data_IF_939509365683
#
_entry.id   IF_939509365683
#
_cell.length_a   1.000
_cell.length_b   1.000
_cell.length_c   1.000
_cell.angle_alpha   90.00
_cell.angle_beta   90.00
_cell.angle_gamma   90.00
#
_symmetry.space_group_name_H-M   'P 1'
#
loop_
_entity.id
_entity.type
_entity.pdbx_description
1 polymer ?
#
# COMPACT_ATOMS: atom_id res chain seq x y z
N UNK A 1 20.30 -30.08 -8.03
CA UNK A 1 20.32 -29.25 -7.63
C UNK A 1 20.62 -27.88 -8.35
N UNK A 2 21.10 -27.74 -9.63
CA UNK A 2 20.80 -26.76 -10.48
C UNK A 2 19.22 -26.05 -11.18
N UNK A 3 18.79 -27.29 -11.64
CA UNK A 3 16.92 -27.06 -11.82
C UNK A 3 16.32 -26.63 -11.28
N UNK A 4 16.57 -27.27 -9.31
CA UNK A 4 16.19 -26.52 -8.41
C UNK A 4 15.80 -24.79 -8.36
N UNK A 5 17.13 -24.90 -8.13
CA UNK A 5 17.50 -23.64 -8.27
C UNK A 5 16.47 -22.67 -9.10
N UNK A 6 17.01 -22.82 -10.22
CA UNK A 6 16.05 -22.84 -11.40
C UNK A 6 15.04 -22.37 -11.61
N UNK A 7 14.04 -23.21 -10.80
CA UNK A 7 12.60 -23.26 -10.22
C UNK A 7 12.78 -22.00 -9.29
N UNK A 8 13.24 -21.70 -8.37
CA UNK A 8 12.97 -21.50 -7.19
C UNK A 8 13.18 -19.27 -7.48
N UNK A 9 14.27 -19.45 -8.75
CA UNK A 9 14.63 -18.10 -8.95
C UNK A 9 13.65 -17.73 -10.18
N UNK A 10 12.82 -19.06 -10.73
CA UNK A 10 11.84 -18.24 -11.63
C UNK A 10 10.33 -18.13 -10.50
N UNK A 11 10.13 -18.66 -9.80
CA UNK A 11 8.87 -18.44 -8.47
C UNK A 11 9.14 -17.38 -8.43
N UNK A 12 10.64 -16.80 -7.62
CA UNK A 12 10.63 -15.45 -7.23
C UNK A 12 10.87 -14.34 -8.33
N UNK A 13 11.23 -14.67 -9.62
CA UNK A 13 10.93 -13.41 -10.50
C UNK A 13 9.00 -13.58 -10.76
N UNK A 14 8.20 -14.16 -11.03
CA UNK A 14 6.94 -14.15 -10.87
C UNK A 14 6.28 -13.49 -9.81
N UNK A 15 6.83 -14.00 -8.51
CA UNK A 15 6.28 -13.10 -7.10
C UNK A 15 6.45 -11.63 -7.42
N UNK A 16 7.68 -11.21 -7.92
CA UNK A 16 8.11 -9.83 -7.96
C UNK A 16 7.03 -8.95 -8.80
N UNK A 17 6.98 -9.37 -10.38
CA UNK A 17 6.18 -9.55 -11.41
C UNK A 17 4.88 -8.97 -10.52
N UNK A 18 4.40 -9.72 -10.13
CA UNK A 18 3.18 -9.76 -9.71
C UNK A 18 3.11 -8.72 -8.66
N UNK A 19 3.74 -8.77 -7.62
CA UNK A 19 4.07 -7.57 -6.54
C UNK A 19 4.14 -6.28 -7.02
N UNK A 20 4.98 -6.19 -8.17
CA UNK A 20 4.94 -4.40 -8.63
C UNK A 20 3.83 -4.21 -9.26
N UNK A 21 3.16 -5.51 -10.43
CA UNK A 21 1.79 -4.92 -10.87
C UNK A 21 1.06 -4.20 -9.78
N UNK A 22 0.43 -5.29 -8.52
CA UNK A 22 -0.46 -4.87 -7.11
C UNK A 22 -0.20 -3.61 -7.24
N UNK A 23 0.92 -3.65 -6.58
CA UNK A 23 1.74 -2.23 -6.13
C UNK A 23 1.08 -0.80 -6.30
N UNK A 24 1.70 -0.86 -8.03
CA UNK A 24 1.45 0.00 -9.14
C UNK A 24 0.13 0.21 -9.27
N UNK A 25 -0.90 -0.76 -9.15
CA UNK A 25 -2.53 -0.18 -9.78
C UNK A 25 -3.07 0.45 -8.04
N UNK A 26 -2.24 -0.26 -6.95
CA UNK A 26 -2.68 0.52 -5.50
C UNK A 26 -2.00 1.92 -5.47
N UNK A 27 -1.24 1.91 -5.69
CA UNK A 27 -0.33 3.45 -5.76
C UNK A 27 -1.54 4.76 -6.70
N UNK A 28 -1.74 4.14 -7.98
CA UNK A 28 -2.62 5.21 -8.81
C UNK A 28 -3.95 5.09 -8.46
N UNK A 29 -4.64 4.01 -7.73
CA UNK A 29 -5.74 4.24 -6.92
C UNK A 29 -5.66 5.26 -5.85
N UNK A 30 -4.92 5.23 -4.84
CA UNK A 30 -4.75 6.14 -3.84
C UNK A 30 -4.20 7.78 -4.37
N UNK A 31 -3.26 7.43 -5.50
CA UNK A 31 -3.02 9.36 -5.90
C UNK A 31 -4.13 9.62 -6.88
N UNK A 32 -5.10 9.33 -7.64
CA UNK A 32 -6.05 9.96 -8.88
C UNK A 32 -7.37 9.37 -8.07
N UNK A 33 -8.21 9.57 -6.94
CA UNK A 33 -9.43 8.69 -6.25
C UNK A 33 -9.87 9.60 -7.05
N UNK A 34 -10.07 11.20 -6.57
CA UNK A 34 -10.72 11.68 -6.29
C UNK A 34 -11.03 12.54 -8.13
N UNK A 35 -9.55 12.37 -8.53
CA UNK A 35 -9.08 12.71 -10.19
C UNK A 35 -10.28 11.67 -10.77
N UNK A 36 -10.29 10.36 -10.14
CA UNK A 36 -10.68 9.27 -11.43
C UNK A 36 -12.17 10.13 -12.09
N UNK A 37 -12.99 10.32 -10.40
CA UNK A 37 -14.43 10.70 -10.26
C UNK A 37 -14.72 12.03 -11.11
N UNK A 38 -14.08 13.19 -10.85
CA UNK A 38 -14.06 14.28 -11.18
C UNK A 38 -14.27 14.71 -12.94
N UNK A 39 -12.96 13.47 -13.43
CA UNK A 39 -13.01 12.92 -14.80
C UNK A 39 -14.41 12.75 -15.43
N UNK A 40 -15.02 11.41 -15.02
CA UNK A 40 -15.59 10.54 -14.76
C UNK A 40 -16.87 11.40 -15.21
N UNK A 41 -17.86 12.09 -14.28
CA UNK A 41 -18.63 13.00 -14.10
C UNK A 41 -18.19 13.90 -15.23
N UNK A 42 -17.15 14.66 -15.59
CA UNK A 42 -16.86 15.98 -16.50
C UNK A 42 -17.18 15.26 -18.06
N UNK A 43 -16.22 14.02 -18.05
CA UNK A 43 -15.89 13.86 -19.83
C UNK A 43 -17.01 12.28 -20.03
N UNK A 44 -17.92 12.08 -19.22
CA UNK A 44 -19.00 11.14 -18.94
C UNK A 44 -18.17 9.78 -20.06
N UNK A 45 -16.73 9.55 -19.82
CA UNK A 45 -16.36 8.93 -20.30
C UNK A 45 -15.69 7.68 -19.00
N UNK A 46 -15.85 6.12 -19.19
CA UNK A 46 -14.75 5.57 -18.24
C UNK A 46 -13.60 5.31 -18.29
N UNK A 47 -12.82 5.32 -19.48
CA UNK A 47 -11.15 5.50 -19.48
C UNK A 47 -10.47 6.08 -18.21
N UNK A 48 -10.78 7.10 -17.50
CA UNK A 48 -10.10 7.16 -16.27
C UNK A 48 -10.55 6.47 -14.79
N UNK A 49 -11.01 5.56 -14.96
CA UNK A 49 -11.65 4.72 -14.05
C UNK A 49 -11.34 3.09 -14.65
N UNK A 50 -10.85 3.06 -15.46
CA UNK A 50 -10.30 1.76 -16.16
C UNK A 50 -8.41 2.13 -16.31
N UNK A 51 -8.20 2.93 -16.61
CA UNK A 51 -6.97 3.21 -17.14
C UNK A 51 -6.08 3.01 -15.46
N UNK A 52 -6.78 3.76 -14.67
CA UNK A 52 -6.76 3.49 -13.08
C UNK A 52 -5.91 2.39 -12.68
N UNK A 53 -7.05 1.30 -12.76
CA UNK A 53 -6.98 -0.55 -12.26
C UNK A 53 -5.92 -0.90 -13.62
N UNK A 54 -5.38 -0.71 -14.70
CA UNK A 54 -5.40 -1.28 -15.44
C UNK A 54 -4.11 -1.94 -15.26
N UNK A 55 -4.10 -3.56 -15.58
CA UNK A 55 -2.55 -3.96 -15.37
C UNK A 55 -1.80 -4.29 -16.08
N UNK A 56 -0.12 -3.41 -16.24
CA UNK A 56 0.89 -3.95 -16.56
C UNK A 56 1.21 -5.24 -17.32
N UNK A 57 1.00 -5.92 -16.55
CA UNK A 57 1.57 -7.04 -16.66
C UNK A 57 0.84 -8.33 -16.72
N UNK A 58 -0.66 -8.28 -16.37
CA UNK A 58 -1.75 -9.55 -16.54
C UNK A 58 -1.64 -9.91 -17.72
N UNK A 59 -0.95 -9.32 -19.05
CA UNK A 59 -1.12 -10.12 -20.23
C UNK A 59 -0.35 -11.04 -20.38
N UNK A 60 -0.70 -12.29 -20.46
CA UNK A 60 1.09 -13.21 -20.65
C UNK A 60 1.42 -13.75 -18.99
N UNK A 61 1.65 -13.29 -18.37
CA UNK A 61 1.80 -13.39 -16.98
C UNK A 61 0.90 -14.82 -16.41
N UNK A 62 0.27 -15.01 -16.69
CA UNK A 62 -1.03 -15.88 -15.90
C UNK A 62 -0.08 -17.27 -16.30
N UNK A 63 0.04 -17.81 -17.80
CA UNK A 63 1.14 -18.52 -18.18
C UNK A 63 2.18 -19.11 -17.36
N UNK A 64 2.45 -18.41 -16.50
CA UNK A 64 4.04 -18.17 -15.70
C UNK A 64 3.26 -18.42 -14.05
N UNK A 65 2.12 -18.63 -13.72
CA UNK A 65 1.44 -18.58 -12.27
C UNK A 65 1.87 -20.05 -12.20
N UNK A 66 1.84 -21.38 -13.24
CA UNK A 66 2.51 -22.92 -13.07
C UNK A 66 3.58 -22.83 -12.31
N UNK A 67 4.56 -21.54 -11.91
CA UNK A 67 5.65 -21.13 -11.21
C UNK A 67 5.86 -21.60 -9.68
N UNK A 68 4.10 -20.94 -9.53
CA UNK A 68 3.81 -20.45 -7.71
C UNK A 68 3.53 -21.82 -7.14
N UNK A 69 3.41 -22.41 -6.21
CA UNK A 69 2.87 -22.41 -5.13
C UNK A 69 1.52 -22.98 -5.28
N UNK A 70 0.62 -24.01 -5.41
CA UNK A 70 -1.23 -23.68 -5.21
C UNK A 70 -1.32 -22.39 -3.94
N UNK A 71 -0.77 -22.12 -3.26
CA UNK A 71 -1.49 -21.72 -2.11
C UNK A 71 -1.21 -19.98 -2.10
N UNK A 72 -0.13 -19.69 -3.27
CA UNK A 72 0.42 -18.26 -3.88
C UNK A 72 -0.50 -18.46 -5.26
N UNK A 73 -0.83 -18.93 -5.53
CA UNK A 73 -1.67 -18.92 -7.17
C UNK A 73 -3.29 -18.56 -6.65
N UNK A 74 -3.74 -19.30 -5.63
CA UNK A 74 -5.27 -18.71 -4.72
C UNK A 74 -5.17 -17.32 -4.28
N UNK A 75 -3.93 -16.53 -3.72
CA UNK A 75 -3.61 -15.32 -3.57
C UNK A 75 -4.02 -14.36 -4.40
N UNK A 76 -3.25 -15.20 -5.75
CA UNK A 76 -3.36 -14.13 -6.40
C UNK A 76 -4.45 -13.91 -7.55
N UNK A 77 -5.02 -15.11 -7.39
CA UNK A 77 -6.95 -15.49 -7.85
C UNK A 77 -7.50 -14.49 -7.32
N UNK A 78 -7.44 -14.74 -6.10
CA UNK A 78 -8.21 -13.51 -5.09
C UNK A 78 -7.77 -12.21 -5.52
N UNK A 79 -6.76 -11.64 -5.42
CA UNK A 79 -6.52 -10.27 -5.76
C UNK A 79 -7.12 -9.67 -7.05
N UNK A 80 -7.05 -10.41 -8.56
CA UNK A 80 -6.87 -10.13 -9.35
C UNK A 80 -8.64 -10.42 -9.34
N UNK A 81 -9.40 -10.70 -9.03
CA UNK A 81 -10.91 -11.28 -9.30
C UNK A 81 -11.41 -10.58 -8.41
N UNK A 82 -11.20 -9.56 -7.01
CA UNK A 82 -11.42 -8.69 -6.91
C UNK A 82 -11.70 -6.98 -7.73
N UNK A 83 -9.99 -7.29 -8.30
CA UNK A 83 -9.53 -6.05 -9.40
C UNK A 83 -10.41 -6.12 -10.22
N UNK A 84 -10.84 -7.98 -11.29
CA UNK A 84 -11.55 -8.07 -12.06
C UNK A 84 -13.23 -7.33 -11.45
N UNK A 85 -13.54 -7.56 -10.26
CA UNK A 85 -14.64 -7.03 -9.86
C UNK A 85 -15.05 -5.60 -10.03
N UNK A 86 -14.19 -4.87 -9.68
CA UNK A 86 -14.18 -3.34 -9.68
C UNK A 86 -13.78 -2.74 -11.41
N UNK A 87 -13.01 -3.42 -12.63
CA UNK A 87 -13.23 -3.53 -13.73
C UNK A 87 -14.43 -3.68 -14.29
N UNK A 88 -15.07 -4.64 -14.19
CA UNK A 88 -16.74 -5.08 -14.38
C UNK A 88 -17.41 -3.87 -14.41
N UNK A 89 -17.34 -3.26 -12.80
CA UNK A 89 -18.24 -2.26 -12.57
C UNK A 89 -18.24 -1.06 -13.19
N UNK A 90 -16.83 -0.87 -13.31
CA UNK A 90 -16.70 0.53 -13.66
C UNK A 90 -16.94 0.28 -15.15
N UNK A 91 -16.60 -0.71 -16.16
CA UNK A 91 -17.25 -0.84 -17.38
C UNK A 91 -18.53 -0.78 -17.60
N UNK A 92 -19.25 -1.53 -16.86
CA UNK A 92 -20.97 -1.62 -16.91
C UNK A 92 -21.88 -0.55 -16.56
N UNK A 93 -21.66 0.18 -15.30
CA UNK A 93 -22.11 1.02 -14.19
C UNK A 93 -22.84 1.86 -14.93
N UNK A 94 -24.63 2.17 -14.57
CA UNK A 94 -25.21 3.37 -15.12
C UNK A 94 -25.27 4.83 -13.70
N UNK A 95 -24.47 3.94 -12.89
CA UNK A 95 -24.40 5.00 -11.65
C UNK A 95 -24.08 6.33 -11.86
N UNK A 96 -24.40 7.20 -11.22
CA UNK A 96 -24.25 8.93 -10.96
C UNK A 96 -22.70 8.73 -10.56
N UNK A 97 -21.91 9.82 -10.94
CA UNK A 97 -20.77 9.55 -10.20
C UNK A 97 -20.59 9.70 -8.62
N UNK A 98 -21.61 10.15 -8.05
CA UNK A 98 -21.46 10.12 -6.54
C UNK A 98 -21.86 8.74 -5.85
N UNK A 99 -22.78 7.99 -6.43
CA UNK A 99 -22.99 6.69 -5.87
C UNK A 99 -21.91 5.84 -6.64
N UNK A 100 -21.00 6.01 -7.81
CA UNK A 100 -20.07 5.47 -8.57
C UNK A 100 -18.73 5.51 -7.14
N UNK A 101 -18.78 6.64 -6.92
CA UNK A 101 -17.84 7.03 -5.46
C UNK A 101 -17.72 5.97 -4.79
N UNK A 102 -19.36 5.68 -4.16
CA UNK A 102 -19.58 5.00 -2.85
C UNK A 102 -19.58 3.47 -3.13
N UNK A 103 -19.90 3.20 -3.86
CA UNK A 103 -19.68 1.95 -4.97
C UNK A 103 -18.07 1.18 -4.67
N UNK A 104 -17.67 2.19 -4.81
CA UNK A 104 -16.09 1.90 -5.57
C UNK A 104 -15.44 1.82 -3.82
N UNK A 105 -15.84 2.35 -3.11
CA UNK A 105 -15.14 3.00 -1.22
C UNK A 105 -15.24 1.12 -0.84
N UNK A 106 -16.11 0.55 -1.25
CA UNK A 106 -16.42 -0.73 -0.89
C UNK A 106 -15.56 -1.79 -1.65
N UNK A 107 -15.82 -1.39 -2.93
CA UNK A 107 -14.87 -2.29 -3.95
C UNK A 107 -13.60 -2.00 -3.46
N UNK A 108 -12.96 -1.21 -3.63
CA UNK A 108 -11.37 -0.65 -3.24
C UNK A 108 -11.26 -1.43 -1.80
N UNK A 109 -12.28 -1.15 -0.30
CA UNK A 109 -11.58 -1.54 0.60
C UNK A 109 -11.10 -3.63 0.42
N UNK A 110 -12.49 -4.24 -0.20
CA UNK A 110 -11.90 -5.27 -0.21
C UNK A 110 -10.59 -5.94 -1.71
N UNK A 111 -10.23 -5.36 -2.62
CA UNK A 111 -9.00 -4.92 -3.10
C UNK A 111 -7.91 -5.25 -2.19
N UNK A 112 -8.14 -3.57 -0.60
CA UNK A 112 -6.70 -3.49 -0.20
C UNK A 112 -6.63 -4.80 0.65
N UNK A 113 -7.71 -5.30 1.20
CA UNK A 113 -7.80 -6.40 1.93
C UNK A 113 -7.17 -7.77 1.23
N UNK A 114 -7.36 -7.84 -0.07
CA UNK A 114 -6.75 -8.86 -0.59
C UNK A 114 -5.03 -8.29 -1.09
N UNK A 115 -4.98 -7.38 -1.38
CA UNK A 115 -3.58 -6.85 -1.83
C UNK A 115 -2.63 -7.12 -0.51
N UNK A 116 -3.43 -6.91 1.13
CA UNK A 116 -2.27 -6.87 1.41
C UNK A 116 -2.10 -8.19 2.05
N UNK A 117 -3.08 -9.38 1.93
CA UNK A 117 -2.73 -10.95 1.76
C UNK A 117 -2.17 -11.50 0.74
N UNK A 118 -1.64 -10.68 -0.29
CA UNK A 118 -1.04 -10.74 -1.55
C UNK A 118 0.41 -10.35 -0.80
N UNK A 119 0.43 -9.24 -0.39
CA UNK A 119 2.74 -9.03 0.07
C UNK A 119 2.36 -9.75 0.47
N UNK A 120 1.72 -9.74 1.93
CA UNK A 120 2.49 -10.85 3.23
C UNK A 120 2.76 -12.39 2.47
N UNK A 121 2.33 -12.41 1.51
CA UNK A 121 2.46 -13.98 0.52
C UNK A 121 3.57 -14.19 -0.09
N UNK A 122 3.28 -12.99 -1.27
CA UNK A 122 4.66 -13.04 -2.03
C UNK A 122 5.85 -12.38 -1.55
N UNK A 123 5.60 -11.30 -1.03
CA UNK A 123 6.69 -9.94 -0.63
C UNK A 123 6.13 -8.99 -0.71
N UNK A 124 6.88 -7.52 -0.70
CA UNK A 124 7.00 -6.38 -1.53
C UNK A 124 7.47 -6.54 -2.86
N UNK A 125 7.04 -5.39 -3.50
CA UNK A 125 7.77 -5.54 -4.50
C UNK A 125 9.41 -5.11 -4.59
N UNK A 126 9.97 -5.53 -5.31
CA UNK A 126 11.86 -5.22 -5.36
C UNK A 126 11.96 -3.73 -5.52
N UNK A 127 12.65 -3.18 -4.89
CA UNK A 127 12.96 -1.77 -5.13
C UNK A 127 13.90 -1.53 -6.02
N UNK A 128 14.00 -0.34 -7.15
CA UNK A 128 15.18 -0.48 -8.30
C UNK A 128 16.10 -0.10 -7.46
N UNK A 129 16.41 0.95 -6.35
CA UNK A 129 17.64 1.36 -5.88
C UNK A 129 18.40 -0.10 -5.28
N UNK A 130 17.73 -1.39 -5.52
CA UNK A 130 18.39 -2.22 -4.72
C UNK A 130 17.97 -2.29 -3.41
N UNK A 131 18.37 -4.00 -3.03
CA UNK A 131 17.72 -3.82 -1.53
C UNK A 131 18.82 -2.92 -0.64
N UNK A 132 18.11 -1.75 -0.19
CA UNK A 132 18.72 -0.72 1.09
C UNK A 132 18.68 -1.78 2.10
N UNK A 133 19.31 -2.15 2.79
CA UNK A 133 19.81 -2.82 3.81
C UNK A 133 19.55 -1.24 5.17
N UNK A 134 18.21 -0.94 5.59
CA UNK A 134 18.42 0.22 6.08
C UNK A 134 18.47 -0.28 8.12
N UNK A 135 19.38 -0.55 8.65
CA UNK A 135 19.76 -0.76 9.93
C UNK A 135 19.08 0.09 10.70
N UNK A 136 18.07 -0.74 11.02
CA UNK A 136 16.81 -0.27 11.81
C UNK A 136 17.62 -0.86 13.52
N UNK A 137 17.94 0.66 13.95
CA UNK A 137 18.20 0.71 15.23
C UNK A 137 17.90 0.55 16.04
N UNK A 138 17.33 -0.80 16.39
CA UNK A 138 16.26 -1.06 17.86
C UNK A 138 16.57 -0.06 18.75
N UNK A 139 16.25 1.41 19.07
CA UNK A 139 16.27 1.81 20.36
C UNK A 139 15.41 1.22 21.60
N UNK A 140 16.24 0.14 22.06
CA UNK A 140 15.54 -0.40 23.12
C UNK A 140 15.32 0.56 24.29
N UNK A 141 14.20 0.88 24.43
CA UNK A 141 14.22 1.53 25.65
C UNK A 141 14.65 0.98 27.04
N UNK A 142 15.74 1.51 27.55
CA UNK A 142 15.79 1.40 28.99
C UNK A 142 15.42 2.24 29.93
N UNK A 143 14.29 1.85 30.49
CA UNK A 143 13.96 2.48 31.67
C UNK A 143 14.81 2.32 32.91
N UNK A 144 15.02 3.28 33.07
CA UNK A 144 15.29 3.66 34.56
C UNK A 144 16.77 3.91 34.92
N UNK A 145 16.67 5.21 35.70
CA UNK A 145 17.47 5.54 36.53
C UNK A 145 18.84 5.88 37.09
N UNK A 146 19.56 7.11 37.19
CA UNK A 146 20.30 7.61 38.17
C UNK A 146 20.63 8.73 37.22
N UNK A 147 20.12 9.92 38.84
CA UNK A 147 20.60 11.16 37.93
C UNK A 147 21.30 11.38 39.78
N UNK A 148 22.57 12.54 39.16
CA UNK A 148 23.35 12.74 39.45
C UNK A 148 23.53 14.15 40.41
N UNK A 149 23.06 14.63 41.35
CA UNK A 149 22.91 15.87 41.36
C UNK A 149 24.46 16.89 41.28
N UNK A 150 24.41 17.93 40.65
CA UNK A 150 24.95 18.81 41.12
C UNK A 150 24.32 20.15 41.41
N UNK A 151 24.73 21.18 42.14
CA UNK A 151 24.69 22.25 43.14
C UNK A 151 25.34 22.93 42.77
N UNK A 152 24.47 24.47 42.88
CA UNK A 152 24.83 25.76 42.93
C UNK A 152 24.82 26.27 41.23
N UNK A 153 24.53 27.32 41.01
CA UNK A 153 24.66 28.92 42.03
C UNK A 153 22.76 30.14 41.06
N UNK A 154 22.94 30.34 42.96
CA UNK A 154 21.72 31.28 43.13
C UNK A 154 22.16 32.43 42.41
N UNK A 155 21.02 33.11 41.62
CA UNK A 155 21.08 35.05 41.62
C UNK A 155 19.60 34.98 41.21
N UNK A 156 19.76 35.72 42.65
CA UNK A 156 18.36 36.41 43.04
C UNK A 156 18.01 37.83 42.03
N UNK A 157 16.75 37.97 41.75
CA UNK A 157 15.82 38.95 41.20
C UNK A 157 14.75 39.27 41.64
N UNK A 158 14.61 40.89 42.03
CA UNK A 158 13.39 40.96 42.99
C UNK A 158 11.76 40.96 42.53
N UNK A 159 11.33 40.62 43.29
CA UNK A 159 9.67 40.25 43.15
C UNK A 159 8.79 41.34 43.44
N UNK A 160 8.08 42.27 42.50
CA UNK A 160 7.48 43.23 42.96
C UNK A 160 6.02 43.14 43.20
N UNK A 161 5.68 43.90 44.72
CA UNK A 161 4.28 43.69 45.60
C UNK A 161 3.62 44.24 44.54
N UNK A 162 2.40 42.94 44.05
CA UNK A 162 1.06 43.37 43.95
C UNK A 162 0.19 43.83 44.98
N UNK A 163 -0.47 44.44 45.28
CA UNK A 163 -1.62 44.56 46.83
C UNK A 163 -2.73 43.93 45.93
N UNK A 164 -3.21 43.49 47.04
CA UNK A 164 -5.03 42.83 46.94
C UNK A 164 -5.96 43.28 47.20
N UNK A 165 -6.98 43.61 46.38
CA UNK A 165 -7.97 44.38 46.66
C UNK A 165 -8.78 44.35 48.13
N UNK A 166 -9.34 45.05 48.88
CA UNK A 166 -10.35 45.40 49.83
C UNK A 166 -11.78 45.34 49.04
#
# INVERSE_FOLDING_TARGET
>A
MARRKKADEMAARVRNLIAMDAAGIMRRLEARRDEMFALFSRLRSREPLLDTIASRYADGAFENLIHLPEQEQAVVDRYYSNLDELRWYFTYTEDMPGTAQVNFIKLHKRLEEAYRVLVVTLGPPASADGARVVDVEVLSREDKESVPEKTLVRRTLPRQRRASPG
#
